data_IF_948591848553
#
_entry.id   IF_948591848553
#
_cell.length_a   1.000
_cell.length_b   1.000
_cell.length_c   1.000
_cell.angle_alpha   90.00
_cell.angle_beta   90.00
_cell.angle_gamma   90.00
#
_symmetry.space_group_name_H-M   'P 1'
#
loop_
_entity.id
_entity.type
_entity.pdbx_description
1 polymer ?
#
# COMPACT_ATOMS: atom_id res chain seq x y z
N UNK A 1 -21.26 -34.89 -26.08
CA UNK A 1 -21.41 -35.39 -27.23
C UNK A 1 -22.25 -34.73 -28.27
N UNK A 2 -22.36 -34.71 -29.43
CA UNK A 2 -21.88 -33.45 -29.77
C UNK A 2 -23.41 -33.20 -31.38
N UNK A 3 -23.10 -31.78 -31.51
CA UNK A 3 -23.66 -31.09 -32.57
C UNK A 3 -23.08 -30.37 -33.49
N UNK A 4 -21.89 -29.74 -33.78
CA UNK A 4 -21.47 -30.17 -35.11
C UNK A 4 -22.24 -28.66 -36.05
N UNK A 5 -20.82 -28.23 -36.46
CA UNK A 5 -21.34 -27.78 -38.36
C UNK A 5 -20.05 -27.22 -38.69
N UNK A 6 -19.09 -28.07 -39.02
CA UNK A 6 -18.38 -27.96 -40.31
C UNK A 6 -18.45 -27.84 -41.45
N UNK A 7 -18.81 -26.73 -42.33
CA UNK A 7 -18.22 -26.86 -43.71
C UNK A 7 -17.39 -25.94 -44.00
N UNK A 8 -16.53 -27.18 -45.10
CA UNK A 8 -15.31 -26.92 -45.50
C UNK A 8 -15.28 -26.15 -47.24
N UNK A 9 -14.46 -25.74 -47.76
CA UNK A 9 -14.14 -25.45 -48.91
C UNK A 9 -12.65 -25.07 -49.52
N UNK A 10 -11.91 -25.29 -50.37
CA UNK A 10 -10.64 -25.47 -50.90
C UNK A 10 -10.38 -24.72 -52.05
N UNK A 11 -9.39 -23.52 -52.17
CA UNK A 11 -8.88 -23.50 -53.66
C UNK A 11 -8.41 -22.12 -54.10
N UNK A 12 -7.13 -21.77 -53.81
CA UNK A 12 -5.96 -21.60 -55.03
C UNK A 12 -6.30 -20.87 -55.67
N UNK A 13 -5.51 -19.68 -56.41
CA UNK A 13 -4.48 -18.93 -56.39
C UNK A 13 -3.61 -18.06 -56.78
N UNK A 14 -2.66 -17.56 -55.89
CA UNK A 14 -1.41 -16.68 -56.44
C UNK A 14 -1.99 -15.01 -57.01
N UNK A 15 -1.25 -14.41 -56.56
CA UNK A 15 -0.44 -12.96 -56.74
C UNK A 15 -0.84 -11.90 -57.33
N UNK A 16 -0.26 -10.75 -56.91
CA UNK A 16 -0.42 -9.13 -57.64
C UNK A 16 -1.43 -8.53 -56.75
N UNK A 17 -1.12 -7.68 -55.85
CA UNK A 17 -1.07 -6.36 -55.84
C UNK A 17 -0.24 -5.39 -54.50
N UNK A 18 0.85 -4.69 -54.70
CA UNK A 18 1.60 -4.09 -54.05
C UNK A 18 0.55 -2.74 -53.26
N UNK A 19 1.09 -2.27 -52.02
CA UNK A 19 1.15 -1.45 -51.69
C UNK A 19 0.15 -0.54 -50.68
N UNK A 20 -0.25 -0.80 -49.20
CA UNK A 20 -0.60 0.18 -48.76
C UNK A 20 -0.42 -0.28 -47.28
N UNK A 21 0.24 0.32 -46.57
CA UNK A 21 0.99 0.85 -45.26
C UNK A 21 0.01 0.61 -44.17
N UNK A 22 0.37 -1.06 -43.19
CA UNK A 22 -0.04 -1.99 -42.30
C UNK A 22 0.32 -0.86 -41.06
N UNK A 23 -0.41 0.00 -40.56
CA UNK A 23 -0.80 0.91 -38.93
C UNK A 23 -2.10 1.06 -39.12
N UNK A 24 -3.57 0.63 -38.72
CA UNK A 24 -4.26 0.99 -37.96
C UNK A 24 -4.92 -0.17 -37.50
N UNK A 25 -4.78 -0.20 -35.99
CA UNK A 25 -5.11 -1.27 -35.13
C UNK A 25 -4.92 -0.44 -33.91
N UNK A 26 -6.25 0.27 -32.91
CA UNK A 26 -6.54 1.35 -31.69
C UNK A 26 -5.68 0.66 -30.62
N UNK A 27 -4.18 0.97 -30.61
CA UNK A 27 -3.63 0.75 -29.25
C UNK A 27 -3.79 1.81 -28.42
N UNK A 28 -4.50 1.61 -27.74
CA UNK A 28 -5.12 2.66 -26.72
C UNK A 28 -5.65 2.09 -25.42
N UNK A 29 -5.75 1.20 -24.95
CA UNK A 29 -5.46 0.01 -23.82
C UNK A 29 -4.77 -0.68 -23.07
N UNK A 30 -3.56 -0.37 -23.40
CA UNK A 30 -2.46 -1.44 -22.55
C UNK A 30 -1.48 -0.56 -22.20
N UNK A 31 -0.83 0.17 -22.37
CA UNK A 31 0.27 1.15 -22.69
C UNK A 31 0.29 2.37 -21.44
N UNK A 32 -1.43 2.53 -21.08
CA UNK A 32 -1.04 4.55 -21.05
C UNK A 32 -1.66 4.82 -19.27
N UNK A 33 -2.17 3.22 -18.52
CA UNK A 33 -2.73 3.82 -17.41
C UNK A 33 -1.10 3.73 -16.42
N UNK A 34 -0.28 3.04 -16.59
CA UNK A 34 0.54 2.19 -15.39
C UNK A 34 1.45 3.36 -15.06
N UNK A 35 2.01 3.64 -16.23
CA UNK A 35 3.12 5.18 -16.40
C UNK A 35 2.83 6.08 -15.74
N UNK A 36 1.85 6.66 -15.85
CA UNK A 36 0.79 7.59 -15.47
C UNK A 36 0.85 7.51 -13.69
N UNK A 37 0.28 6.73 -13.44
CA UNK A 37 0.42 6.70 -11.60
C UNK A 37 1.67 6.77 -10.80
N UNK A 38 2.80 6.11 -11.16
CA UNK A 38 4.00 6.85 -10.95
C UNK A 38 4.72 7.75 -11.00
N UNK A 39 4.27 8.65 -12.68
CA UNK A 39 4.30 9.50 -12.66
C UNK A 39 3.50 10.65 -11.62
N UNK A 40 2.52 10.96 -11.57
CA UNK A 40 1.72 11.65 -10.68
C UNK A 40 2.38 11.57 -9.18
N UNK A 41 2.71 10.75 -8.91
CA UNK A 41 3.77 10.37 -6.90
C UNK A 41 5.07 11.36 -7.28
N UNK A 42 5.40 10.85 -8.32
CA UNK A 42 7.13 12.14 -8.64
C UNK A 42 6.62 13.50 -8.89
N UNK A 43 5.74 13.53 -9.29
CA UNK A 43 4.93 15.25 -9.81
C UNK A 43 4.74 15.95 -8.41
N UNK A 44 4.18 14.95 -7.42
CA UNK A 44 3.10 15.20 -6.80
C UNK A 44 4.50 15.58 -4.98
N UNK A 45 5.21 14.61 -4.86
CA UNK A 45 6.70 15.00 -4.26
C UNK A 45 7.65 16.03 -4.45
N UNK A 46 7.67 16.21 -6.04
CA UNK A 46 8.61 16.96 -6.84
C UNK A 46 7.52 18.94 -6.43
N UNK A 47 6.05 18.91 -6.29
CA UNK A 47 5.97 20.24 -5.91
C UNK A 47 6.10 20.12 -4.35
N UNK A 48 5.43 19.53 -3.53
CA UNK A 48 5.97 19.78 -2.11
C UNK A 48 7.45 19.88 -1.83
N UNK A 49 7.90 19.15 -2.23
CA UNK A 49 9.60 19.51 -1.99
C UNK A 49 10.15 21.04 -2.24
N UNK A 50 9.40 21.28 -4.25
CA UNK A 50 9.70 22.75 -4.57
C UNK A 50 9.73 23.73 -3.20
N UNK A 51 8.25 23.73 -2.98
CA UNK A 51 7.52 24.53 -1.65
C UNK A 51 8.32 24.64 -0.30
N UNK A 52 8.95 23.55 -0.36
CA UNK A 52 9.59 23.23 1.08
C UNK A 52 10.90 24.02 1.42
N UNK A 53 11.44 23.58 0.10
CA UNK A 53 12.87 24.59 -0.03
C UNK A 53 12.83 25.96 -0.33
N UNK A 54 11.84 26.59 -1.15
CA UNK A 54 11.09 28.12 -1.27
C UNK A 54 10.57 28.55 0.40
N UNK A 55 10.55 27.91 1.30
CA UNK A 55 10.06 28.14 3.17
C UNK A 55 10.85 27.96 4.03
N UNK A 56 10.43 28.37 4.93
CA UNK A 56 11.41 27.88 6.57
C UNK A 56 11.15 26.46 7.31
N UNK A 57 9.96 26.01 6.61
CA UNK A 57 10.00 24.63 7.42
C UNK A 57 10.83 23.36 6.77
N UNK A 58 10.39 22.49 7.67
CA UNK A 58 11.15 21.63 7.39
C UNK A 58 10.28 19.81 7.58
N UNK A 59 8.73 20.57 7.65
CA UNK A 59 8.16 19.31 8.21
C UNK A 59 6.68 19.56 6.97
N UNK A 60 6.12 18.25 6.41
CA UNK A 60 5.01 18.67 5.52
C UNK A 60 4.01 19.69 6.21
N UNK A 61 3.77 19.44 7.71
CA UNK A 61 2.91 20.20 8.36
C UNK A 61 3.06 21.85 8.51
N UNK A 62 4.15 21.99 8.25
CA UNK A 62 4.80 23.24 8.47
C UNK A 62 4.62 24.01 7.28
N UNK A 63 4.69 23.54 6.19
CA UNK A 63 4.46 23.48 4.45
C UNK A 63 3.00 24.15 4.42
N UNK A 64 2.03 23.21 4.96
CA UNK A 64 0.56 23.22 4.96
C UNK A 64 0.85 24.57 5.62
N UNK A 65 1.03 24.86 7.01
CA UNK A 65 0.55 26.15 7.48
C UNK A 65 1.48 27.40 6.73
N UNK A 66 2.50 27.30 6.15
CA UNK A 66 3.11 28.47 5.51
C UNK A 66 2.07 28.54 4.31
N UNK A 67 1.43 28.05 3.75
CA UNK A 67 0.51 27.80 2.69
C UNK A 67 -0.89 28.02 3.12
N UNK A 68 -1.71 27.68 3.96
CA UNK A 68 -2.99 28.16 4.75
C UNK A 68 -3.06 28.50 5.92
N UNK A 69 -1.80 28.63 6.98
CA UNK A 69 -1.92 28.78 8.29
C UNK A 69 -2.18 27.64 9.11
N UNK A 70 -2.36 28.00 10.36
CA UNK A 70 -2.59 26.97 11.35
C UNK A 70 -3.69 25.77 11.04
N UNK A 71 -4.76 26.22 10.49
CA UNK A 71 -5.58 25.16 9.74
C UNK A 71 -5.07 24.17 8.88
N UNK A 72 -4.44 24.84 7.64
CA UNK A 72 -3.89 23.79 7.09
C UNK A 72 -2.81 22.49 7.86
N UNK A 73 -2.14 23.35 8.45
CA UNK A 73 -1.08 22.33 9.60
C UNK A 73 -2.02 21.19 9.86
N UNK A 74 -2.82 21.65 10.40
CA UNK A 74 -4.01 20.36 11.50
C UNK A 74 -4.29 19.76 10.57
N UNK A 75 -5.24 20.03 9.69
CA UNK A 75 -5.28 19.33 8.00
C UNK A 75 -4.21 18.45 7.78
N UNK A 76 -2.91 18.77 7.50
CA UNK A 76 -2.39 17.55 7.31
C UNK A 76 -1.44 16.72 8.55
N UNK A 77 -1.66 17.29 9.27
CA UNK A 77 -1.24 16.41 10.93
C UNK A 77 -2.46 15.25 11.16
N UNK A 78 -3.99 15.40 11.07
CA UNK A 78 -4.62 14.82 11.02
C UNK A 78 -4.84 13.46 9.98
N UNK A 79 -4.54 14.00 9.08
CA UNK A 79 -4.38 12.85 7.91
C UNK A 79 -2.85 12.28 8.07
N UNK A 80 -2.31 12.76 8.47
CA UNK A 80 -0.66 11.52 8.38
C UNK A 80 -0.80 10.89 9.69
N UNK A 81 -1.92 11.51 10.81
CA UNK A 81 -2.13 10.81 12.04
C UNK A 81 -3.15 9.27 11.69
N UNK A 82 -4.11 9.40 11.09
CA UNK A 82 -5.08 8.13 10.23
C UNK A 82 -4.17 7.73 9.45
N UNK A 83 -3.71 7.81 8.54
CA UNK A 83 -2.86 7.69 7.77
C UNK A 83 -1.80 6.10 8.50
N UNK A 84 -1.25 7.06 9.23
CA UNK A 84 -0.01 6.03 9.77
C UNK A 84 -0.31 5.49 10.88
N UNK A 85 -1.62 5.45 11.40
CA UNK A 85 -2.43 4.57 12.65
C UNK A 85 -2.98 3.57 11.92
N UNK A 86 -3.95 3.94 10.33
CA UNK A 86 -4.50 2.75 9.97
C UNK A 86 -3.39 1.92 9.52
N UNK A 87 -1.93 2.13 8.81
CA UNK A 87 -0.90 1.38 8.53
C UNK A 87 -0.73 0.55 9.70
N UNK A 88 0.10 1.04 11.07
CA UNK A 88 0.27 0.54 11.81
C UNK A 88 -1.10 -0.45 12.45
N UNK A 89 -2.17 -0.47 12.37
CA UNK A 89 -3.64 -1.35 12.51
C UNK A 89 -3.37 -2.50 11.54
N UNK A 90 -3.00 -1.90 10.33
CA UNK A 90 -2.81 -3.17 9.02
C UNK A 90 -1.92 -4.17 9.57
N UNK A 91 -0.89 -3.61 9.74
CA UNK A 91 0.25 -4.54 9.75
C UNK A 91 0.04 -5.16 10.73
N UNK A 92 -0.45 -4.81 12.18
CA UNK A 92 -0.75 -5.80 13.48
C UNK A 92 -1.77 -6.59 13.30
N UNK A 93 -3.11 -6.36 11.98
CA UNK A 93 -4.02 -7.80 11.63
C UNK A 93 -3.27 -8.36 10.73
N UNK A 94 -2.26 -8.36 9.59
CA UNK A 94 -1.36 -8.51 9.27
C UNK A 94 -0.39 -10.35 9.99
N UNK A 95 0.23 -9.35 10.71
CA UNK A 95 0.90 -10.63 12.15
C UNK A 95 0.01 -11.33 12.50
N UNK A 96 -0.96 -11.12 13.20
CA UNK A 96 -2.24 -12.17 13.84
C UNK A 96 -2.78 -13.02 12.72
N UNK A 97 -3.10 -12.39 11.51
CA UNK A 97 -3.23 -13.06 10.57
C UNK A 97 -2.65 -14.87 10.36
N UNK A 98 -1.16 -14.32 10.21
CA UNK A 98 -0.01 -14.99 9.71
C UNK A 98 0.47 -15.72 10.89
N UNK A 99 0.04 -15.54 12.07
CA UNK A 99 0.68 -16.49 13.70
C UNK A 99 -0.91 -17.00 14.18
N UNK A 100 -1.91 -16.58 13.78
CA UNK A 100 -3.03 -16.98 14.67
C UNK A 100 -4.27 -17.06 13.78
N UNK A 101 -3.69 -16.86 12.25
CA UNK A 101 -5.43 -17.49 11.17
C UNK A 101 -6.04 -16.50 11.34
N UNK A 102 -7.35 -16.72 10.70
CA UNK A 102 -8.71 -15.73 10.79
C UNK A 102 -9.49 -16.88 10.29
N UNK A 103 -10.94 -16.29 10.83
CA UNK A 103 -12.38 -16.80 10.79
C UNK A 103 -13.07 -16.03 9.90
N UNK A 104 -12.79 -16.40 8.43
CA UNK A 104 -13.44 -14.95 7.52
C UNK A 104 -14.62 -15.92 6.83
N UNK A 105 -16.13 -15.64 6.45
CA UNK A 105 -17.04 -16.44 5.76
C UNK A 105 -16.60 -17.86 5.91
N UNK A 106 -17.02 -18.42 7.02
CA UNK A 106 -17.13 -19.34 7.18
C UNK A 106 -15.84 -20.41 6.77
N UNK A 107 -14.98 -19.97 6.47
CA UNK A 107 -13.57 -21.03 5.76
C UNK A 107 -12.65 -20.64 7.10
N UNK A 108 -12.31 -21.05 7.61
CA UNK A 108 -11.35 -21.60 8.72
C UNK A 108 -9.42 -21.28 8.67
N UNK A 109 -9.14 -20.30 8.33
CA UNK A 109 -7.44 -20.39 7.76
C UNK A 109 -6.76 -20.50 9.64
N UNK A 110 -5.70 -21.38 9.06
CA UNK A 110 -4.85 -21.50 10.35
C UNK A 110 -3.47 -20.60 10.06
N UNK A 111 -3.25 -20.47 11.70
CA UNK A 111 -2.05 -19.31 11.48
C UNK A 111 -0.79 -20.26 11.32
N UNK A 112 0.28 -19.99 11.32
CA UNK A 112 1.78 -20.64 11.47
C UNK A 112 1.54 -21.46 12.78
N UNK A 113 1.26 -20.63 13.85
CA UNK A 113 1.67 -21.34 15.01
C UNK A 113 0.83 -22.02 15.23
N UNK A 114 -0.78 -22.26 15.15
CA UNK A 114 -1.66 -23.35 14.73
C UNK A 114 -1.37 -24.44 14.12
N UNK A 115 -0.57 -24.20 13.08
CA UNK A 115 -0.28 -25.35 11.98
C UNK A 115 0.64 -26.39 12.89
N UNK A 116 1.65 -26.02 13.35
CA UNK A 116 2.70 -26.21 14.05
C UNK A 116 2.20 -27.05 15.37
N UNK A 117 1.56 -26.07 15.58
CA UNK A 117 1.26 -26.66 17.09
C UNK A 117 0.25 -27.05 18.14
N UNK A 118 -0.93 -26.76 16.81
CA UNK A 118 -2.17 -26.87 17.60
C UNK A 118 -2.99 -25.38 18.01
N UNK A 119 -4.55 -25.75 17.84
CA UNK A 119 -4.98 -24.76 18.71
C UNK A 119 -4.87 -25.07 20.13
N UNK A 120 -4.49 -23.75 20.57
CA UNK A 120 -4.58 -23.54 22.42
C UNK A 120 -4.58 -22.03 22.32
N UNK A 121 -4.35 -21.90 23.79
CA UNK A 121 -5.05 -20.51 24.22
C UNK A 121 -4.14 -19.83 23.57
N UNK A 122 -2.83 -20.06 24.20
CA UNK A 122 -1.55 -19.29 23.90
C UNK A 122 -1.63 -18.66 21.66
N UNK A 123 -1.80 -19.73 21.00
CA UNK A 123 -1.75 -19.65 19.36
C UNK A 123 -2.86 -18.51 19.19
N UNK A 124 -4.03 -18.27 20.41
CA UNK A 124 -5.21 -17.37 20.13
C UNK A 124 -4.59 -15.72 19.85
N UNK A 125 -5.36 -15.17 18.61
CA UNK A 125 -4.86 -14.06 17.80
C UNK A 125 -4.42 -12.74 19.02
N UNK A 126 -5.73 -12.64 20.45
CA UNK A 126 -5.38 -11.69 20.84
C UNK A 126 -3.57 -11.92 22.06
N UNK A 127 -3.54 -13.21 22.33
CA UNK A 127 -2.20 -13.73 23.38
C UNK A 127 -1.04 -13.58 22.16
N UNK A 128 -0.95 -14.06 21.05
CA UNK A 128 -0.09 -14.39 20.47
C UNK A 128 0.52 -12.92 19.71
N UNK A 129 -0.39 -11.82 18.94
CA UNK A 129 -0.09 -10.47 18.72
C UNK A 129 0.39 -9.63 19.99
N UNK A 130 -0.39 -10.15 21.29
CA UNK A 130 0.80 -9.24 22.18
C UNK A 130 1.79 -10.09 22.92
N UNK A 131 2.11 -11.06 22.51
CA UNK A 131 3.64 -11.29 23.09
C UNK A 131 4.53 -11.06 21.71
N UNK A 132 3.93 -10.75 20.48
CA UNK A 132 4.77 -10.09 19.63
C UNK A 132 4.63 -8.56 19.35
N UNK A 133 4.13 -8.08 20.30
CA UNK A 133 4.08 -6.50 20.29
C UNK A 133 4.85 -6.67 21.68
N UNK A 134 5.28 -7.22 22.81
CA UNK A 134 6.16 -6.42 23.44
C UNK A 134 7.35 -7.46 23.39
N UNK A 135 7.74 -8.56 22.91
CA UNK A 135 9.19 -9.31 22.35
C UNK A 135 9.84 -8.66 21.72
N UNK A 136 9.24 -8.24 20.59
CA UNK A 136 9.19 -7.67 18.93
C UNK A 136 9.08 -6.08 19.05
N UNK A 137 7.96 -5.78 18.68
CA UNK A 137 7.29 -4.39 18.18
C UNK A 137 7.77 -3.44 19.50
N UNK A 138 7.62 -3.80 20.57
CA UNK A 138 8.22 -2.55 21.59
C UNK A 138 9.21 -2.05 21.71
N UNK A 139 10.62 -3.19 21.74
CA UNK A 139 11.82 -2.69 21.51
C UNK A 139 12.59 -2.22 20.62
N UNK A 140 11.71 -2.60 19.41
CA UNK A 140 12.12 -1.59 18.05
C UNK A 140 11.05 -0.30 18.31
N UNK A 141 10.37 0.13 18.50
CA UNK A 141 10.29 1.27 18.43
C UNK A 141 10.33 2.19 20.00
N UNK A 142 10.75 1.61 20.21
CA UNK A 142 11.84 2.79 21.11
C UNK A 142 13.00 2.99 21.05
N UNK A 143 13.09 3.11 19.48
CA UNK A 143 14.60 3.33 18.95
C UNK A 143 13.92 4.68 18.76
N UNK A 144 15.34 5.82 19.02
CA UNK A 144 15.06 7.36 19.01
C UNK A 144 15.60 8.08 17.92
N UNK A 145 16.16 7.06 16.62
CA UNK A 145 16.77 7.76 15.48
C UNK A 145 16.01 6.45 14.34
N UNK A 146 15.61 6.97 13.11
CA UNK A 146 15.65 6.51 11.92
C UNK A 146 16.97 5.81 11.37
N UNK A 147 17.76 6.82 11.56
CA UNK A 147 19.43 6.18 11.14
C UNK A 147 19.69 4.80 11.93
N UNK A 148 18.88 4.13 13.07
CA UNK A 148 19.44 2.67 13.17
C UNK A 148 18.84 1.96 13.07
N UNK A 149 17.85 2.48 12.10
CA UNK A 149 16.70 1.65 11.84
C UNK A 149 17.17 0.90 10.09
N UNK A 150 18.63 2.24 9.77
CA UNK A 150 18.59 1.27 8.70
C UNK A 150 19.17 -0.05 8.01
N UNK A 151 19.83 -0.83 8.83
CA UNK A 151 19.48 -2.49 8.60
C UNK A 151 18.43 -3.04 8.63
N UNK A 152 17.41 -2.80 9.59
CA UNK A 152 16.40 -3.23 9.81
C UNK A 152 15.56 -2.93 8.28
N UNK A 153 15.30 -1.83 7.79
CA UNK A 153 15.12 -1.16 6.51
C UNK A 153 15.90 -2.50 5.66
N UNK A 154 16.80 -2.62 5.43
CA UNK A 154 17.62 -3.14 4.38
C UNK A 154 17.58 -4.18 4.73
N UNK A 155 17.21 -5.55 5.50
CA UNK A 155 16.29 -6.66 5.93
C UNK A 155 15.67 -6.71 5.26
N UNK A 156 14.32 -5.62 5.57
CA UNK A 156 12.94 -6.10 5.23
C UNK A 156 12.82 -5.57 3.90
N UNK A 157 13.44 -4.90 3.44
CA UNK A 157 13.37 -5.25 2.10
C UNK A 157 14.18 -6.06 1.24
N UNK A 158 15.18 -6.41 1.91
CA UNK A 158 15.30 -8.24 0.64
C UNK A 158 14.22 -9.23 1.46
N UNK A 159 13.52 -9.23 2.53
CA UNK A 159 12.23 -10.11 2.90
C UNK A 159 11.43 -9.69 2.03
N UNK A 160 10.88 -8.44 1.55
CA UNK A 160 10.00 -8.71 0.29
C UNK A 160 10.27 -9.09 -0.56
N UNK A 161 11.43 -8.81 -1.38
CA UNK A 161 11.90 -9.43 -2.20
C UNK A 161 11.81 -10.94 -1.87
N UNK A 162 12.21 -11.72 -1.21
CA UNK A 162 12.01 -12.67 -1.34
C UNK A 162 10.83 -13.53 -1.23
N UNK A 163 9.82 -12.57 -0.25
CA UNK A 163 7.94 -12.78 -0.43
C UNK A 163 8.05 -12.75 -1.86
N UNK A 164 8.07 -12.21 -3.00
CA UNK A 164 7.77 -11.70 -3.95
C UNK A 164 8.21 -12.37 -5.46
N UNK A 165 9.57 -13.27 -4.75
CA UNK A 165 10.22 -14.24 -5.59
C UNK A 165 9.42 -15.36 -5.39
N UNK A 166 9.55 -16.18 -4.23
CA UNK A 166 8.60 -17.28 -3.87
C UNK A 166 7.38 -17.63 -4.20
N UNK A 167 6.77 -16.09 -4.59
CA UNK A 167 5.05 -16.03 -4.88
C UNK A 167 5.12 -16.14 -6.56
N UNK A 168 6.07 -15.99 -7.38
CA UNK A 168 6.37 -15.83 -8.57
C UNK A 168 6.82 -17.10 -8.70
N UNK A 169 7.70 -18.03 -8.00
CA UNK A 169 8.03 -19.15 -7.97
C UNK A 169 6.87 -20.10 -8.11
N UNK A 170 6.49 -20.12 -7.18
CA UNK A 170 5.13 -20.76 -6.94
C UNK A 170 4.06 -20.33 -8.33
N UNK A 171 3.60 -19.55 -8.53
CA UNK A 171 3.01 -19.17 -9.68
C UNK A 171 3.43 -19.94 -11.37
N UNK A 172 4.89 -19.74 -11.48
CA UNK A 172 5.41 -20.50 -12.56
C UNK A 172 4.82 -22.25 -12.20
N UNK A 173 5.56 -22.60 -11.47
CA UNK A 173 5.21 -23.77 -10.76
C UNK A 173 4.12 -24.58 -10.68
N UNK A 174 3.11 -23.55 -10.66
CA UNK A 174 1.07 -23.70 -10.57
C UNK A 174 0.73 -23.61 -12.13
N UNK A 175 1.80 -22.76 -12.89
CA UNK A 175 1.61 -22.75 -14.69
C UNK A 175 1.97 -24.37 -15.21
N UNK A 176 3.17 -24.13 -14.88
CA UNK A 176 3.93 -25.49 -15.90
C UNK A 176 2.80 -26.82 -14.99
N UNK A 177 2.07 -27.19 -14.09
CA UNK A 177 1.36 -27.67 -13.62
C UNK A 177 -0.32 -27.63 -14.23
N UNK A 178 -0.45 -26.62 -14.67
CA UNK A 178 -2.14 -26.75 -15.31
C UNK A 178 -2.74 -26.44 -14.05
N UNK A 179 -2.30 -26.13 -13.10
CA UNK A 179 -2.91 -25.68 -11.54
C UNK A 179 -3.62 -24.39 -11.82
N UNK A 180 -3.17 -23.89 -12.79
CA UNK A 180 -3.65 -22.10 -12.45
C UNK A 180 -4.69 -21.65 -13.50
N UNK A 181 -5.73 -20.89 -12.16
CA UNK A 181 -6.61 -19.89 -13.46
C UNK A 181 -6.23 -19.26 -14.68
N UNK A 182 -7.19 -18.90 -15.91
CA UNK A 182 -6.47 -18.26 -17.27
C UNK A 182 -7.14 -16.87 -16.42
N UNK A 183 -6.01 -15.91 -16.33
CA UNK A 183 -6.08 -14.47 -15.95
C UNK A 183 -7.50 -14.03 -16.69
N UNK A 184 -8.53 -13.07 -16.19
CA UNK A 184 -9.40 -12.51 -16.83
C UNK A 184 -8.99 -11.02 -17.17
N UNK A 185 -8.92 -10.91 -18.48
CA UNK A 185 -8.22 -10.01 -18.58
C UNK A 185 -9.99 -8.64 -19.01
N UNK A 186 -11.02 -8.94 -19.04
CA UNK A 186 -11.95 -7.93 -18.93
C UNK A 186 -12.45 -8.81 -17.14
N UNK A 187 -13.29 -7.92 -16.78
CA UNK A 187 -14.65 -8.30 -16.03
C UNK A 187 -15.34 -8.63 -16.10
N UNK A 188 -15.76 -9.79 -15.46
CA UNK A 188 -17.18 -10.68 -15.93
C UNK A 188 -18.25 -9.55 -15.03
N UNK A 189 -19.05 -8.72 -15.93
CA UNK A 189 -20.09 -8.24 -14.82
C UNK A 189 -21.40 -9.05 -15.03
N UNK A 190 -21.43 -9.34 -13.63
CA UNK A 190 -22.98 -10.13 -13.13
C UNK A 190 -23.51 -9.09 -12.20
N UNK A 191 -24.78 -10.13 -11.50
CA UNK A 191 -25.48 -9.31 -11.12
C UNK A 191 -25.31 -8.83 -9.55
N UNK A 192 -24.08 -9.35 -9.03
CA UNK A 192 -23.34 -8.65 -8.38
C UNK A 192 -21.52 -8.07 -8.26
N UNK A 193 -21.63 -7.81 -9.51
CA UNK A 193 -20.20 -7.03 -10.10
C UNK A 193 -20.41 -6.27 -11.08
N UNK A 194 -20.51 -4.67 -10.61
CA UNK A 194 -20.52 -3.45 -11.36
C UNK A 194 -18.97 -3.11 -11.77
N UNK A 195 -19.00 -2.47 -12.64
CA UNK A 195 -18.02 -1.56 -13.16
C UNK A 195 -17.36 -1.06 -12.07
N UNK A 196 -17.85 0.18 -11.35
CA UNK A 196 -17.96 0.79 -10.55
C UNK A 196 -17.15 0.11 -8.89
N UNK A 197 -16.72 -1.67 -9.28
CA UNK A 197 -16.21 -2.27 -8.20
C UNK A 197 -14.69 -1.95 -8.49
N UNK A 198 -14.61 -1.72 -9.74
CA UNK A 198 -12.73 -1.31 -9.99
C UNK A 198 -12.28 -0.39 -9.00
N UNK A 199 -13.22 0.77 -8.94
CA UNK A 199 -12.91 1.85 -8.01
C UNK A 199 -12.90 1.50 -6.57
N UNK A 200 -12.94 0.50 -6.23
CA UNK A 200 -12.86 -0.46 -4.92
C UNK A 200 -11.14 -0.60 -4.73
N UNK A 201 -10.50 -0.96 -5.66
CA UNK A 201 -9.02 -0.71 -5.98
C UNK A 201 -8.37 0.62 -5.76
N UNK A 202 -9.20 1.77 -6.05
CA UNK A 202 -8.36 2.67 -6.47
C UNK A 202 -7.72 3.23 -4.78
N UNK A 203 -8.88 3.30 -4.22
CA UNK A 203 -8.24 3.13 -2.68
C UNK A 203 -6.75 2.39 -1.39
N UNK A 204 -6.97 1.09 -1.74
CA UNK A 204 -5.81 0.23 -1.93
C UNK A 204 -4.52 0.54 -2.73
N UNK A 205 -4.82 1.01 -3.98
CA UNK A 205 -3.67 1.93 -4.88
C UNK A 205 -2.68 2.66 -4.19
N UNK A 206 -4.24 3.57 -4.42
CA UNK A 206 -3.26 4.85 -3.55
C UNK A 206 -2.70 4.63 -2.25
N UNK A 207 -3.25 3.97 -0.91
CA UNK A 207 -2.71 3.46 0.59
C UNK A 207 -0.87 3.21 -0.14
N UNK A 208 -0.99 2.52 -1.38
CA UNK A 208 0.27 1.44 -1.19
C UNK A 208 1.75 2.19 -1.82
N UNK A 209 0.88 3.30 -2.38
CA UNK A 209 2.37 4.74 -2.93
C UNK A 209 2.62 6.14 -2.20
N UNK A 210 1.65 5.92 -1.20
CA UNK A 210 1.48 6.76 -0.06
C UNK A 210 2.92 6.88 0.99
N UNK A 211 3.83 7.47 0.21
CA UNK A 211 4.90 7.72 1.65
C UNK A 211 5.08 9.64 1.34
N UNK A 212 4.29 10.38 1.30
CA UNK A 212 4.33 11.75 1.18
C UNK A 212 4.94 11.95 2.79
N UNK A 213 4.43 11.98 4.15
CA UNK A 213 4.77 11.92 5.29
C UNK A 213 5.76 11.27 5.70
N UNK A 214 6.55 10.12 4.94
CA UNK A 214 8.23 10.40 5.36
C UNK A 214 9.21 11.12 4.26
N UNK A 215 8.56 12.13 3.15
CA UNK A 215 9.52 12.82 2.20
C UNK A 215 10.00 13.88 3.07
N UNK A 216 10.15 14.17 3.93
CA UNK A 216 10.70 15.15 5.19
C UNK A 216 11.42 14.73 5.51
N UNK A 217 11.17 13.82 6.57
CA UNK A 217 12.10 12.98 7.90
C UNK A 217 13.42 12.07 6.88
N UNK A 218 13.11 11.69 5.99
CA UNK A 218 13.60 10.94 4.60
C UNK A 218 14.90 12.33 4.43
N UNK A 219 13.80 13.11 3.44
CA UNK A 219 14.51 13.89 2.99
C UNK A 219 15.58 15.24 3.40
N UNK A 220 15.98 15.23 4.75
CA UNK A 220 16.62 15.59 5.58
C UNK A 220 17.33 14.99 6.42
N UNK A 221 17.66 14.04 6.18
CA UNK A 221 18.46 12.63 6.80
C UNK A 221 19.87 12.24 5.62
N UNK A 222 19.05 12.73 4.07
CA UNK A 222 20.39 12.82 3.02
C UNK A 222 21.38 13.31 2.98
N UNK A 223 22.60 13.06 2.88
CA UNK A 223 23.44 13.67 2.79
C UNK A 223 23.49 14.40 1.39
N UNK A 224 22.42 14.48 0.79
CA UNK A 224 22.37 15.47 -0.54
C UNK A 224 21.22 15.59 -0.32
N UNK A 225 20.13 16.71 -0.25
CA UNK A 225 18.70 17.07 -0.75
C UNK A 225 18.87 16.75 -2.20
N UNK A 226 19.45 16.81 -2.89
CA UNK A 226 19.29 17.06 -4.39
C UNK A 226 19.11 15.37 -5.01
N UNK A 227 19.66 14.48 -4.40
CA UNK A 227 19.53 13.10 -4.73
C UNK A 227 17.89 12.54 -4.24
N UNK A 228 17.25 13.35 -3.21
CA UNK A 228 15.80 12.77 -3.07
C UNK A 228 14.86 12.44 -4.23
N UNK A 229 14.88 13.40 -5.45
CA UNK A 229 14.07 12.96 -6.80
C UNK A 229 14.24 11.95 -7.00
N UNK A 230 15.83 11.20 -7.17
CA UNK A 230 15.88 10.17 -7.89
C UNK A 230 15.82 9.18 -7.15
N UNK A 231 16.09 9.13 -5.38
CA UNK A 231 15.61 7.97 -4.26
C UNK A 231 14.42 7.73 -4.45
N UNK A 232 13.45 8.68 -4.76
CA UNK A 232 11.34 8.77 -4.85
C UNK A 232 11.78 7.72 -6.31
N UNK A 233 12.18 8.30 -7.27
CA UNK A 233 11.92 7.70 -8.99
C UNK A 233 12.42 6.45 -8.46
N UNK A 234 13.23 5.88 -8.21
CA UNK A 234 13.77 4.48 -8.37
C UNK A 234 12.92 3.98 -7.34
N UNK A 235 12.97 4.13 -6.33
CA UNK A 235 11.92 3.41 -5.36
C UNK A 235 10.11 3.38 -5.29
N UNK A 236 9.44 4.56 -6.49
CA UNK A 236 7.92 4.41 -7.32
C UNK A 236 8.30 3.23 -8.75
N UNK A 237 9.46 2.71 -8.99
CA UNK A 237 9.80 1.63 -10.25
C UNK A 237 10.15 0.13 -9.44
N UNK A 238 10.84 0.28 -8.40
CA UNK A 238 11.03 -0.81 -7.61
C UNK A 238 9.50 -1.24 -7.38
N UNK A 239 8.79 -0.46 -6.39
CA UNK A 239 7.50 -0.68 -5.81
C UNK A 239 6.55 -1.01 -6.95
N UNK A 240 6.26 -0.75 -8.16
CA UNK A 240 5.89 -1.00 -9.11
C UNK A 240 5.90 -2.30 -9.93
N UNK A 241 7.47 -2.47 -9.85
CA UNK A 241 7.48 -4.13 -9.96
C UNK A 241 7.40 -5.29 -9.15
N UNK A 242 7.06 -4.76 -8.09
CA UNK A 242 7.37 -5.70 -6.84
C UNK A 242 5.44 -5.74 -6.83
N UNK A 243 4.22 -4.90 -6.80
CA UNK A 243 3.31 -4.67 -6.55
C UNK A 243 2.32 -5.62 -7.84
N UNK A 244 2.90 -5.10 -8.89
CA UNK A 244 2.87 -6.06 -9.97
C UNK A 244 2.85 -7.33 -10.64
N UNK A 245 3.94 -7.54 -10.08
CA UNK A 245 4.46 -8.91 -9.64
C UNK A 245 4.15 -9.77 -8.99
N UNK A 246 3.70 -9.39 -7.55
CA UNK A 246 2.62 -9.74 -6.42
C UNK A 246 1.27 -10.13 -6.97
N UNK A 247 0.76 -9.11 -7.45
CA UNK A 247 -0.81 -9.10 -8.37
C UNK A 247 -0.92 -10.35 -9.33
N UNK A 248 0.12 -10.34 -10.13
CA UNK A 248 -0.15 -11.08 -11.46
C UNK A 248 0.25 -12.62 -10.18
N UNK A 249 1.15 -12.69 -9.63
CA UNK A 249 1.26 -14.43 -8.88
C UNK A 249 0.39 -14.88 -7.88
N UNK A 250 -0.01 -13.79 -7.48
CA UNK A 250 -1.23 -13.87 -6.79
C UNK A 250 -2.68 -14.25 -7.30
N UNK A 251 -3.23 -13.32 -8.71
CA UNK A 251 -4.12 -13.80 -9.19
C UNK A 251 -3.99 -15.13 -10.06
N UNK A 252 -2.68 -15.73 -10.54
CA UNK A 252 -2.26 -16.85 -11.08
C UNK A 252 -2.54 -18.14 -9.97
N UNK A 253 -2.59 -17.85 -8.81
CA UNK A 253 -2.23 -18.82 -8.13
C UNK A 253 -3.94 -19.00 -7.63
N UNK A 254 -4.45 -18.02 -7.25
CA UNK A 254 -5.66 -18.15 -6.08
C UNK A 254 -7.14 -17.83 -6.58
N UNK A 255 -7.07 -17.23 -8.15
CA UNK A 255 -7.84 -16.85 -9.14
C UNK A 255 -9.15 -16.26 -8.35
N UNK A 256 -9.97 -16.41 -8.30
CA UNK A 256 -11.70 -15.82 -7.53
C UNK A 256 -12.06 -15.76 -6.07
N UNK A 257 -10.82 -16.95 -5.56
CA UNK A 257 -10.94 -17.05 -3.73
C UNK A 257 -9.39 -16.10 -3.50
N UNK A 258 -9.21 -15.69 -3.86
CA UNK A 258 -7.85 -14.54 -3.66
C UNK A 258 -8.27 -13.37 -2.11
N UNK A 259 -8.33 -14.31 -1.01
CA UNK A 259 -8.54 -12.99 0.11
C UNK A 259 -7.59 -11.48 -0.21
N UNK A 260 -8.65 -10.96 0.51
CA UNK A 260 -8.11 -9.34 1.04
C UNK A 260 -6.33 -9.61 2.08
N UNK A 261 -5.81 -10.46 2.88
CA UNK A 261 -4.96 -10.74 3.02
C UNK A 261 -4.65 -12.10 2.21
N UNK A 262 -4.01 -11.52 1.26
CA UNK A 262 -3.07 -12.77 0.29
C UNK A 262 -2.52 -14.24 1.06
N UNK A 263 -2.06 -13.79 2.35
CA UNK A 263 -0.89 -14.41 3.28
C UNK A 263 -1.88 -15.71 3.68
N UNK A 264 -3.52 -15.33 3.95
CA UNK A 264 -4.05 -16.18 4.30
C UNK A 264 -4.49 -17.39 3.17
N UNK A 265 -4.72 -17.03 1.93
CA UNK A 265 -4.52 -17.70 1.13
C UNK A 265 -3.43 -18.83 1.11
N UNK A 266 -2.38 -18.49 1.56
CA UNK A 266 -1.43 -19.74 1.52
C UNK A 266 -0.83 -20.77 2.93
N UNK A 267 -2.32 -20.69 3.79
CA UNK A 267 -2.23 -21.43 5.03
C UNK A 267 -2.65 -22.73 4.23
N UNK A 268 -3.34 -23.19 3.06
CA UNK A 268 -3.47 -24.13 2.26
C UNK A 268 -2.54 -25.47 2.17
N UNK A 269 -2.59 -26.52 2.13
CA UNK A 269 -1.45 -27.62 2.27
C UNK A 269 -1.43 -27.78 0.37
N UNK A 270 0.21 -27.30 0.17
CA UNK A 270 0.31 -27.07 -1.57
C UNK A 270 0.55 -28.88 -2.24
N UNK A 271 0.30 -29.21 -1.79
CA UNK A 271 0.06 -31.19 -2.17
C UNK A 271 1.28 -31.89 -1.62
N UNK A 272 2.55 -30.69 -1.22
CA UNK A 272 3.86 -31.43 -1.65
C UNK A 272 4.62 -30.78 0.18
N UNK A 273 5.35 -31.70 0.47
CA UNK A 273 6.54 -31.38 1.40
C UNK A 273 7.20 -29.85 1.14
N UNK A 274 7.77 -29.66 -0.45
CA UNK A 274 8.55 -27.96 -0.32
C UNK A 274 7.47 -27.25 -0.82
N UNK A 275 6.35 -27.42 -1.34
CA UNK A 275 5.17 -26.22 -1.47
C UNK A 275 4.22 -26.03 -0.03
N UNK A 276 4.58 -26.79 0.92
CA UNK A 276 3.97 -26.42 2.33
C UNK A 276 5.25 -25.78 2.85
N UNK A 277 7.16 -25.92 2.93
CA UNK A 277 7.72 -25.13 3.38
C UNK A 277 7.24 -23.59 2.64
N UNK A 278 7.58 -23.78 1.53
CA UNK A 278 7.61 -22.80 0.66
C UNK A 278 6.68 -21.79 1.15
N UNK A 279 4.95 -21.82 1.53
CA UNK A 279 4.11 -21.12 1.49
C UNK A 279 4.24 -20.60 3.42
N UNK A 280 4.94 -21.45 3.95
CA UNK A 280 5.73 -20.88 5.28
C UNK A 280 6.72 -19.59 4.75
N UNK A 281 7.21 -20.12 3.89
CA UNK A 281 8.41 -19.17 4.18
C UNK A 281 8.26 -17.28 3.37
N UNK A 282 6.48 -18.08 2.46
CA UNK A 282 6.14 -16.67 1.83
C UNK A 282 5.40 -15.56 3.39
N UNK A 283 4.76 -16.68 4.11
CA UNK A 283 3.86 -15.55 5.10
C UNK A 283 5.19 -15.61 6.24
N UNK A 284 6.40 -16.11 6.59
CA UNK A 284 6.88 -15.30 7.67
C UNK A 284 7.59 -14.43 7.27
N UNK A 285 8.58 -14.73 5.91
CA UNK A 285 8.91 -13.54 5.04
C UNK A 285 8.15 -12.13 5.25
N UNK A 286 7.03 -11.98 4.95
CA UNK A 286 6.34 -10.77 4.85
C UNK A 286 5.83 -10.14 6.37
N UNK A 287 5.69 -11.28 7.24
CA UNK A 287 5.16 -10.56 8.82
C UNK A 287 6.26 -10.46 9.22
N UNK A 288 7.71 -10.88 9.16
CA UNK A 288 8.81 -10.07 9.78
C UNK A 288 9.22 -9.05 8.72
N UNK A 289 8.99 -8.78 7.49
CA UNK A 289 8.93 -7.41 6.85
C UNK A 289 8.36 -6.29 7.24
N UNK A 290 6.77 -6.75 7.63
CA UNK A 290 6.17 -5.56 8.53
C UNK A 290 6.43 -5.22 9.63
N UNK A 291 6.96 -6.27 10.56
CA UNK A 291 7.74 -5.94 11.66
C UNK A 291 8.80 -5.46 12.00
N UNK A 292 9.39 -5.31 11.25
CA UNK A 292 10.14 -4.40 10.46
C UNK A 292 10.89 -3.09 9.69
N UNK A 293 9.55 -2.55 9.55
CA UNK A 293 8.64 -1.46 8.74
C UNK A 293 8.57 -0.68 9.56
N UNK A 294 7.70 -1.29 10.76
CA UNK A 294 6.29 -0.97 11.89
C UNK A 294 7.32 -0.05 12.65
N UNK A 295 8.50 -0.14 13.14
CA UNK A 295 8.89 1.18 13.49
C UNK A 295 8.84 2.29 13.00
N UNK A 296 9.16 2.37 11.49
CA UNK A 296 9.44 3.82 10.62
C UNK A 296 8.06 4.57 10.74
N UNK A 297 6.83 3.67 10.54
CA UNK A 297 5.58 4.19 10.34
C UNK A 297 5.34 4.87 12.18
N UNK A 298 6.00 4.16 13.16
CA UNK A 298 5.36 4.55 14.30
C UNK A 298 6.48 5.79 14.61
N UNK A 299 7.25 5.74 14.45
CA UNK A 299 8.32 6.98 14.26
C UNK A 299 7.37 8.44 13.79
N UNK A 300 7.27 8.09 12.19
CA UNK A 300 6.20 9.52 11.52
C UNK A 300 5.05 9.60 12.44
N UNK A 301 4.52 8.76 13.07
CA UNK A 301 2.95 8.79 13.46
C UNK A 301 3.25 9.47 15.12
N UNK A 302 3.97 9.10 15.82
CA UNK A 302 4.62 10.15 17.42
C UNK A 302 4.89 11.32 17.19
N UNK A 303 5.96 11.37 16.15
CA UNK A 303 6.34 13.10 15.95
C UNK A 303 5.36 13.33 15.43
N UNK A 304 4.48 13.41 14.46
CA UNK A 304 3.10 14.36 14.18
C UNK A 304 2.16 14.42 15.21
N UNK A 305 1.90 13.29 16.40
CA UNK A 305 0.77 13.58 17.27
C UNK A 305 2.07 14.04 18.33
N UNK A 306 3.33 14.08 18.69
CA UNK A 306 3.81 15.09 19.40
C UNK A 306 3.80 16.94 18.93
N UNK A 307 4.00 17.35 17.77
CA UNK A 307 3.85 18.49 17.03
C UNK A 307 2.60 18.67 17.33
N UNK A 308 1.05 18.16 17.29
CA UNK A 308 0.22 18.16 17.18
C UNK A 308 0.07 18.46 18.77
N UNK A 309 0.21 17.94 19.69
CA UNK A 309 -0.49 18.12 21.28
C UNK A 309 1.21 18.93 21.97
N UNK A 310 1.33 19.11 21.26
CA UNK A 310 2.85 19.62 22.21
C UNK A 310 4.06 20.55 21.03
N UNK A 311 3.40 21.62 20.08
CA UNK A 311 4.10 22.20 19.36
C UNK A 311 4.77 23.00 19.95
N UNK A 312 5.22 23.69 21.46
CA UNK A 312 5.89 24.25 22.08
C UNK A 312 6.96 23.67 22.84
N UNK A 313 6.86 22.59 23.14
CA UNK A 313 7.66 21.52 23.95
C UNK A 313 9.13 21.27 23.18
N UNK A 314 10.41 20.65 23.77
CA UNK A 314 11.57 20.57 23.75
C UNK A 314 11.28 19.32 22.58
N UNK A 315 12.19 18.85 21.86
CA UNK A 315 12.10 18.22 21.16
C UNK A 315 11.55 16.46 21.91
N UNK A 316 10.91 15.78 21.61
CA UNK A 316 10.82 14.33 21.29
C UNK A 316 11.54 13.57 21.82
N UNK A 317 12.75 13.70 21.31
CA UNK A 317 14.09 12.46 21.68
C UNK A 317 14.42 13.01 22.94
N UNK A 318 14.49 14.60 23.42
CA UNK A 318 15.24 14.72 24.53
C UNK A 318 14.45 14.69 25.53
N UNK A 319 12.86 14.21 25.40
CA UNK A 319 12.21 13.90 26.75
C UNK A 319 11.59 12.14 26.45
N UNK A 320 12.38 11.61 27.88
CA UNK A 320 12.21 10.21 28.03
C UNK A 320 10.45 9.62 28.05
N UNK A 321 10.57 10.58 29.45
CA UNK A 321 9.17 10.19 29.74
C UNK A 321 7.79 10.54 29.03
N UNK A 322 7.89 11.34 27.98
CA UNK A 322 6.71 11.73 26.75
C UNK A 322 7.28 10.79 25.84
N UNK A 323 8.31 10.49 25.30
CA UNK A 323 8.40 9.84 24.12
C UNK A 323 8.03 8.36 24.88
N UNK A 324 8.40 7.63 25.96
CA UNK A 324 8.01 6.11 26.00
C UNK A 324 6.15 6.58 26.57
N UNK A 325 5.89 7.29 26.79
CA UNK A 325 4.45 7.36 27.49
C UNK A 325 3.32 7.33 25.90
N UNK A 326 4.29 8.64 25.12
CA UNK A 326 3.54 8.43 23.53
C UNK A 326 3.32 7.25 22.74
N UNK A 327 4.76 6.32 22.72
CA UNK A 327 5.21 4.98 22.19
C UNK A 327 3.94 4.03 22.70
N UNK A 328 3.42 3.78 23.96
CA UNK A 328 2.93 2.98 25.09
C UNK A 328 1.48 3.50 24.27
N UNK A 329 0.97 4.11 24.59
CA UNK A 329 -0.41 4.56 24.30
C UNK A 329 -0.95 4.69 22.96
N UNK A 330 0.14 4.81 21.85
CA UNK A 330 -0.31 4.26 20.64
C UNK A 330 -0.17 3.09 19.98
N UNK A 331 0.99 2.33 20.32
CA UNK A 331 0.89 0.89 20.61
C UNK A 331 -0.19 0.44 20.82
N UNK A 332 -1.11 0.57 22.48
CA UNK A 332 -1.83 0.39 22.72
C UNK A 332 -3.11 0.36 22.14
N UNK A 333 -3.76 1.71 21.40
CA UNK A 333 -4.58 1.70 20.13
C UNK A 333 -4.29 0.83 19.27
N UNK A 334 -3.17 0.99 18.63
CA UNK A 334 -3.29 0.18 17.66
C UNK A 334 -3.70 -1.19 17.99
N UNK A 335 -3.20 -1.33 18.93
CA UNK A 335 -3.46 -3.15 19.34
C UNK A 335 -5.07 -3.33 19.75
N UNK A 336 -5.53 -2.60 20.16
CA UNK A 336 -6.80 -2.63 20.55
C UNK A 336 -7.82 -2.47 19.41
N UNK A 337 -7.42 -1.55 18.86
CA UNK A 337 -8.16 -1.32 17.09
C UNK A 337 -7.86 -2.73 16.60
N UNK A 338 -6.69 -3.25 16.44
CA UNK A 338 -6.08 -4.67 15.30
C UNK A 338 -7.20 -5.81 16.20
N UNK A 339 -7.27 -6.10 16.87
CA UNK A 339 -8.39 -6.64 17.81
C UNK A 339 -9.93 -6.69 17.16
N UNK A 340 -10.07 -5.85 17.18
CA UNK A 340 -11.52 -4.85 17.29
C UNK A 340 -11.57 -4.92 15.67
N UNK A 341 -11.02 -4.69 14.81
CA UNK A 341 -11.01 -4.29 13.31
C UNK A 341 -11.11 -6.07 12.87
N UNK A 342 -12.20 -6.77 11.88
CA UNK A 342 -11.82 -7.84 11.41
C UNK A 342 -11.51 -8.46 10.34
N UNK A 343 -11.17 -7.36 9.22
CA UNK A 343 -10.45 -6.74 7.79
C UNK A 343 -9.46 -5.87 7.61
N UNK A 344 -8.57 -6.22 6.79
CA UNK A 344 -7.80 -4.64 6.45
C UNK A 344 -8.53 -4.07 4.99
N UNK A 345 -9.53 -5.08 4.97
CA UNK A 345 -10.48 -4.15 3.57
C UNK A 345 -10.86 -2.97 3.95
N UNK A 346 -11.58 -2.72 4.90
CA UNK A 346 -11.95 -1.36 5.64
C UNK A 346 -11.14 -0.41 6.22
N UNK A 347 -10.30 -0.71 6.22
CA UNK A 347 -9.08 0.28 6.47
C UNK A 347 -7.94 0.64 5.04
N UNK A 348 -8.00 -0.06 4.31
CA UNK A 348 -7.36 0.71 2.71
C UNK A 348 -8.46 1.46 2.32
N UNK A 349 -9.87 0.84 2.54
CA UNK A 349 -10.97 1.76 1.65
C UNK A 349 -11.19 2.72 2.55
N UNK A 350 -11.29 3.27 3.63
CA UNK A 350 -11.19 4.30 4.28
C UNK A 350 -10.33 5.10 4.43
N UNK A 351 -9.10 4.60 4.45
CA UNK A 351 -7.68 5.51 4.70
C UNK A 351 -7.54 6.02 3.16
N UNK A 352 -7.63 5.14 2.42
CA UNK A 352 -7.53 4.71 0.80
C UNK A 352 -7.90 6.63 0.34
N UNK A 353 -9.14 6.46 0.62
CA UNK A 353 -10.04 7.32 -0.50
C UNK A 353 -10.32 8.74 0.27
N UNK A 354 -9.23 8.80 1.71
CA UNK A 354 -9.78 10.55 2.85
C UNK A 354 -8.17 10.51 2.62
N UNK A 355 -7.10 9.85 3.95
CA UNK A 355 -6.30 10.27 4.15
C UNK A 355 -5.31 10.57 3.60
N UNK A 356 -4.66 9.65 2.81
CA UNK A 356 -4.29 8.83 2.19
C UNK A 356 -3.90 9.63 0.81
N UNK A 357 -5.26 9.85 -0.09
CA UNK A 357 -5.54 10.73 -0.97
C UNK A 357 -5.25 12.01 -0.86
N UNK A 358 -5.84 12.44 0.36
CA UNK A 358 -5.11 14.05 0.63
C UNK A 358 -3.69 14.25 0.65
N UNK A 359 -2.70 13.37 1.15
CA UNK A 359 -1.67 13.60 1.59
C UNK A 359 -0.72 13.39 0.43
N UNK A 360 -1.25 12.50 -0.80
CA UNK A 360 -1.02 12.69 -2.01
C UNK A 360 -0.98 13.18 -3.03
N UNK A 361 -2.05 13.85 -3.09
CA UNK A 361 -2.67 14.91 -4.24
C UNK A 361 -3.60 15.80 -3.91
N UNK A 362 -4.14 15.58 -2.41
CA UNK A 362 -4.81 17.05 -2.19
C UNK A 362 -4.08 18.41 -2.13
N UNK A 363 -3.07 17.65 -1.00
CA UNK A 363 -2.68 19.10 -0.13
C UNK A 363 -1.10 19.40 -1.11
N UNK A 364 -0.57 18.48 -2.13
CA UNK A 364 0.49 18.97 -2.64
C UNK A 364 -0.17 19.86 -4.18
N UNK A 365 -1.51 19.40 -4.39
CA UNK A 365 -2.00 20.35 -5.58
C UNK A 365 -2.31 21.70 -5.13
N UNK A 366 -2.87 21.52 -4.08
CA UNK A 366 -3.50 22.99 -2.92
C UNK A 366 -2.52 24.04 -2.81
N UNK A 367 -1.55 23.24 -2.70
CA UNK A 367 -0.24 24.20 -2.32
C UNK A 367 0.13 25.24 -3.70
N UNK A 368 0.28 23.94 -4.51
CA UNK A 368 0.59 24.70 -5.71
C UNK A 368 -0.46 25.70 -6.60
N UNK A 369 -1.66 25.50 -6.46
CA UNK A 369 -2.69 26.25 -6.50
C UNK A 369 -2.61 27.78 -5.82
N UNK A 370 -2.15 27.61 -4.42
CA UNK A 370 -2.01 28.79 -3.61
C UNK A 370 -0.99 30.06 -3.66
N UNK A 371 -0.38 28.77 -4.37
CA UNK A 371 1.25 29.41 -4.44
C UNK A 371 1.71 30.47 -4.01
N UNK A 372 1.70 30.73 -2.63
CA UNK A 372 1.84 31.60 -1.59
C UNK A 372 3.85 32.30 -1.89
N UNK A 373 4.74 31.62 -2.69
CA UNK A 373 6.12 31.73 -2.76
C UNK A 373 5.79 32.59 -4.70
N UNK A 374 4.85 32.61 -5.46
CA UNK A 374 4.69 33.22 -6.57
C UNK A 374 5.69 31.97 -8.03
N UNK A 375 6.29 30.60 -7.64
CA UNK A 375 7.12 29.92 -8.03
C UNK A 375 6.70 29.36 -9.31
N UNK A 376 5.21 29.34 -9.22
CA UNK A 376 4.31 28.16 -9.51
C UNK A 376 4.01 28.95 -11.49
N UNK A 377 4.24 28.23 -12.55
CA UNK A 377 4.10 27.46 -14.04
C UNK A 377 2.61 28.00 -13.93
N UNK A 378 2.31 28.10 -15.17
CA UNK A 378 0.58 28.18 -15.60
C UNK A 378 0.57 26.77 -15.60
N UNK A 379 1.63 25.84 -16.25
CA UNK A 379 1.37 24.30 -16.70
C UNK A 379 1.58 23.67 -14.96
N UNK A 380 2.47 24.25 -13.71
CA UNK A 380 2.36 23.70 -12.68
C UNK A 380 0.68 23.93 -12.03
N UNK A 381 0.14 24.84 -12.13
CA UNK A 381 -1.47 24.80 -11.79
C UNK A 381 -2.61 23.95 -12.47
N UNK A 382 -2.48 24.10 -14.06
CA UNK A 382 -3.04 23.08 -14.42
C UNK A 382 -2.57 21.69 -14.28
N UNK A 383 -1.57 20.87 -13.90
CA UNK A 383 -1.49 19.61 -13.18
C UNK A 383 -2.29 19.62 -11.93
N UNK A 384 -1.90 20.66 -10.84
CA UNK A 384 -2.06 20.58 -9.78
C UNK A 384 -3.96 20.74 -9.56
N UNK A 385 -4.76 21.44 -10.48
CA UNK A 385 -5.83 21.60 -10.32
C UNK A 385 -6.38 20.16 -11.06
N UNK A 386 -5.80 19.28 -12.17
CA UNK A 386 -6.63 18.01 -12.45
C UNK A 386 -5.86 17.08 -11.39
N UNK A 387 -4.89 17.43 -10.63
CA UNK A 387 -4.94 16.14 -9.73
C UNK A 387 -5.90 16.36 -8.47
N UNK A 388 -6.14 17.93 -8.11
CA UNK A 388 -6.87 17.71 -7.06
C UNK A 388 -8.27 17.04 -7.76
N UNK A 389 -8.99 17.46 -8.94
CA UNK A 389 -10.11 17.17 -9.05
C UNK A 389 -10.16 15.84 -9.29
N UNK A 390 -9.39 14.86 -10.03
CA UNK A 390 -9.56 13.57 -9.93
C UNK A 390 -9.31 12.82 -8.91
N UNK A 391 -8.31 13.25 -8.04
CA UNK A 391 -8.69 13.11 -6.52
C UNK A 391 -10.11 13.01 -5.70
N UNK A 392 -10.54 14.12 -6.09
CA UNK A 392 -11.90 14.21 -5.04
C UNK A 392 -12.76 13.21 -6.06
N UNK A 393 -12.80 13.22 -7.11
CA UNK A 393 -13.89 12.48 -8.02
C UNK A 393 -13.67 10.92 -7.50
N UNK A 394 -12.61 10.53 -7.30
CA UNK A 394 -12.28 9.01 -7.12
C UNK A 394 -12.47 8.81 -5.85
N UNK A 395 -12.04 9.63 -4.81
CA UNK A 395 -12.66 9.87 -3.34
C UNK A 395 -13.59 9.73 -3.30
N UNK A 396 -15.26 10.65 -4.34
CA UNK A 396 -16.45 10.26 -3.88
C UNK A 396 -16.65 8.83 -4.52
N UNK A 397 -15.74 8.61 -5.62
CA UNK A 397 -17.12 7.01 -5.99
C UNK A 397 -17.06 5.91 -5.43
N UNK A 398 -15.51 6.22 -4.60
CA UNK A 398 -14.72 5.09 -3.56
C UNK A 398 -16.15 4.91 -2.46
N UNK A 399 -15.64 6.15 -1.97
CA UNK A 399 -16.80 6.65 -0.57
C UNK A 399 -18.49 5.66 -1.22
N UNK A 400 -18.88 5.91 -2.18
CA UNK A 400 -20.53 5.69 -2.01
C UNK A 400 -20.28 4.51 -2.60
N UNK A 401 -19.10 4.34 -3.14
CA UNK A 401 -19.61 2.68 -3.38
C UNK A 401 -19.22 2.05 -2.37
N UNK A 402 -18.46 2.07 -1.33
CA UNK A 402 -18.26 1.22 -0.21
C UNK A 402 -19.36 1.08 0.96
N UNK A 403 -20.09 2.80 1.20
CA UNK A 403 -21.33 2.52 1.21
C UNK A 403 -22.37 2.04 1.07
N UNK A 404 -22.03 2.14 0.12
CA UNK A 404 -23.77 1.33 -0.97
C UNK A 404 -23.50 -0.40 -0.83
N UNK A 405 -22.64 -0.70 -0.44
CA UNK A 405 -22.02 -2.17 -0.04
C UNK A 405 -21.91 -2.96 0.96
N UNK A 406 -21.48 -1.56 1.86
CA UNK A 406 -22.19 -1.91 3.32
C UNK A 406 -23.78 -1.84 3.45
N UNK A 407 -24.65 -1.51 2.67
CA UNK A 407 -25.95 -1.49 3.22
C UNK A 407 -27.03 -2.55 2.07
N UNK A 408 -25.98 -3.71 1.48
CA UNK A 408 -26.62 -4.84 0.95
C UNK A 408 -26.19 -6.00 1.72
#
# INVERSE_FOLDING_TARGET
MPGCCTAAAAGLPTEVLAGRSSDDTPRFVSHTCWPWQSQTYELSVEFLMRFTRAGETTTYAGVMREAFGPLGAVAAQVAVVITNLGCLIMYLIIIADVFSGNQREGEVHLGVLQQWFGIHWWSSREFALLVVLFLILLPLVLYRRVESLKFSSAISTLLAVAFVTICTVLAIVAIVEGRTQSPRLIPCLDQHTSFFDLFTAVPVVVTAYTFHFNVHPIGFELAKPSEMATAVRIALLLCCVIYFSIGLSGYLLFGDSTQSDILVNFDQNAGSALGSLLNVLVRLSYAFHVMLTFPLLNFSLRTNVDEFFFPKKSPLATDSKRFVSLTLVLLALSYIAAILVPDIWYIFQFMGSTSAVCLAFVFPGAIVLRDSYGISTRRDKIIALVMVILAAITSVIAISTNIYKAFQ
#
